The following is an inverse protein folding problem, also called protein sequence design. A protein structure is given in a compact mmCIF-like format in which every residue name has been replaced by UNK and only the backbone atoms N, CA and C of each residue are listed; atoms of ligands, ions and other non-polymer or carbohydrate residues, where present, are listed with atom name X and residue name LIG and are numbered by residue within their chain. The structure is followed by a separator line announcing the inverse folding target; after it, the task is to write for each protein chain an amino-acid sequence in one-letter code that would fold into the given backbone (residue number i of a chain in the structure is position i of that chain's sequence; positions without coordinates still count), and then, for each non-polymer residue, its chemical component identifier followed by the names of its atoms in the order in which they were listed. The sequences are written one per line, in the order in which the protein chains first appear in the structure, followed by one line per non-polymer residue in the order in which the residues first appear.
data_IF_019268737454
#
_entry.id   IF_019268737454
#
_cell.length_a   1.000
_cell.length_b   1.000
_cell.length_c   1.000
_cell.angle_alpha   90.00
_cell.angle_beta   90.00
_cell.angle_gamma   90.00
#
_symmetry.space_group_name_H-M   'P 1'
#
loop_
_entity.id
_entity.type
_entity.pdbx_description
1 polymer ?
#
# COMPACT_ATOMS: atom_id res chain seq x y z
N UNK A 1 -10.58 -19.60 -33.35
CA UNK A 1 -9.71 -18.74 -32.50
C UNK A 1 -9.68 -17.52 -33.32
N UNK A 2 -9.68 -16.48 -32.14
CA UNK A 2 -9.27 -16.21 -30.88
C UNK A 2 -10.50 -15.79 -30.05
N UNK A 3 -10.59 -16.40 -29.36
CA UNK A 3 -11.96 -15.62 -28.00
C UNK A 3 -11.03 -14.43 -27.06
N UNK A 4 -11.82 -12.80 -27.54
CA UNK A 4 -11.20 -12.43 -26.40
C UNK A 4 -12.30 -11.93 -25.49
N UNK A 5 -12.33 -12.32 -24.10
CA UNK A 5 -12.73 -12.01 -22.73
C UNK A 5 -12.94 -10.76 -22.63
N UNK A 6 -13.89 -10.20 -22.84
CA UNK A 6 -14.11 -8.91 -22.69
C UNK A 6 -14.39 -9.16 -21.06
N UNK A 7 -13.08 -8.40 -20.06
CA UNK A 7 -13.45 -7.64 -19.30
C UNK A 7 -13.97 -6.24 -19.73
N UNK A 8 -15.25 -5.76 -18.90
CA UNK A 8 -15.66 -5.02 -18.87
C UNK A 8 -14.87 -3.76 -17.65
N UNK A 9 -13.64 -3.39 -18.08
CA UNK A 9 -12.95 -2.13 -17.42
C UNK A 9 -14.16 -1.11 -17.86
N UNK A 10 -15.14 -0.69 -16.76
CA UNK A 10 -15.37 0.66 -16.57
C UNK A 10 -14.44 1.26 -16.43
N UNK A 11 -14.36 2.33 -17.71
CA UNK A 11 -13.37 3.73 -17.26
C UNK A 11 -13.28 4.44 -16.46
N UNK A 12 -14.45 4.38 -15.78
CA UNK A 12 -14.70 5.66 -14.73
C UNK A 12 -14.27 5.02 -13.24
N UNK A 13 -13.04 3.91 -12.90
CA UNK A 13 -13.00 3.58 -11.79
C UNK A 13 -11.11 3.81 -12.35
N UNK A 14 -11.10 5.60 -11.16
CA UNK A 14 -9.90 5.83 -11.28
C UNK A 14 -9.01 5.25 -10.20
N UNK A 15 -8.33 4.51 -10.31
CA UNK A 15 -7.18 3.62 -9.50
C UNK A 15 -6.34 4.89 -8.79
N UNK A 16 -6.66 5.49 -7.39
CA UNK A 16 -5.93 5.99 -6.47
C UNK A 16 -4.90 5.56 -6.21
N UNK A 17 -3.31 5.99 -6.49
CA UNK A 17 -2.42 5.78 -6.11
C UNK A 17 -1.46 6.82 -5.22
N UNK A 18 -1.18 5.99 -3.97
CA UNK A 18 -0.37 7.06 -2.93
C UNK A 18 0.84 6.66 -2.50
N UNK A 19 1.81 7.43 -2.68
CA UNK A 19 3.44 7.09 -2.59
C UNK A 19 3.53 7.59 -1.36
N UNK A 20 3.95 6.27 -0.53
CA UNK A 20 4.29 6.34 0.57
C UNK A 20 6.20 6.54 1.37
N UNK A 21 6.70 7.51 1.99
CA UNK A 21 7.78 7.83 2.48
C UNK A 21 8.16 6.87 3.22
N UNK A 22 9.11 5.79 2.47
CA UNK A 22 9.78 5.08 3.59
C UNK A 22 11.26 5.43 4.44
N UNK A 23 11.22 6.63 3.69
CA UNK A 23 13.18 6.81 3.90
C UNK A 23 13.56 6.79 5.66
N UNK A 24 12.74 7.48 6.28
CA UNK A 24 12.72 7.43 7.63
C UNK A 24 13.07 6.14 8.52
N UNK A 25 12.85 5.11 7.92
CA UNK A 25 12.85 3.15 8.22
C UNK A 25 13.66 2.94 7.67
N UNK A 26 14.40 3.59 5.91
CA UNK A 26 14.86 3.08 5.32
C UNK A 26 16.65 2.59 5.89
N UNK A 27 16.86 1.47 6.18
CA UNK A 27 17.89 0.91 6.71
C UNK A 27 17.68 0.25 8.49
N UNK A 28 16.42 0.59 8.97
CA UNK A 28 16.18 0.10 9.98
C UNK A 28 15.06 -1.52 9.98
N UNK A 29 14.98 -1.18 8.59
CA UNK A 29 13.83 -1.71 8.53
C UNK A 29 14.52 -3.20 6.66
N UNK A 30 14.82 -4.16 6.95
CA UNK A 30 15.37 -4.91 5.73
C UNK A 30 13.87 -5.94 5.57
N UNK A 31 13.08 -5.65 4.16
CA UNK A 31 11.97 -5.62 3.29
C UNK A 31 12.87 -6.97 2.75
N UNK A 32 12.65 -8.54 2.88
CA UNK A 32 12.82 -9.51 2.00
C UNK A 32 11.61 -9.56 0.64
N UNK A 33 12.10 -9.63 -0.91
CA UNK A 33 11.50 -9.89 -1.99
C UNK A 33 10.37 -10.62 -1.64
N UNK A 34 9.60 -10.08 -2.47
CA UNK A 34 7.77 -11.26 -2.05
C UNK A 34 7.14 -11.18 -0.51
N UNK A 35 7.53 -10.33 0.50
CA UNK A 35 6.85 -10.03 1.37
C UNK A 35 5.69 -9.88 1.37
N UNK A 36 4.54 -10.28 2.30
CA UNK A 36 3.49 -9.90 1.72
C UNK A 36 2.92 -8.46 2.97
N UNK A 37 2.39 -7.45 2.25
CA UNK A 37 2.11 -6.89 3.07
C UNK A 37 0.68 -5.90 3.23
N UNK A 38 -0.21 -5.40 4.53
CA UNK A 38 -1.36 -4.46 4.52
C UNK A 38 -1.48 -3.59 4.99
N UNK A 39 -1.91 -2.82 4.03
CA UNK A 39 -2.18 -0.96 4.15
C UNK A 39 -3.78 -1.36 5.57
N UNK A 40 -3.80 -0.83 6.67
CA UNK A 40 -5.04 -1.04 7.14
C UNK A 40 -5.32 0.42 7.85
N UNK A 41 -7.07 0.87 7.76
CA UNK A 41 -7.23 1.95 8.28
C UNK A 41 -6.46 3.12 7.55
N UNK A 42 -6.19 3.19 6.56
CA UNK A 42 -5.87 4.55 5.39
C UNK A 42 -6.93 5.28 5.32
N UNK A 43 -8.38 5.08 5.85
CA UNK A 43 -9.21 6.10 6.30
C UNK A 43 -9.43 6.89 7.18
N UNK A 44 -8.17 6.52 8.46
CA UNK A 44 -8.09 6.93 9.80
C UNK A 44 -6.57 8.10 10.01
N UNK A 45 -6.94 8.65 11.33
CA UNK A 45 -6.32 9.79 11.29
C UNK A 45 -4.14 8.86 11.54
N UNK A 46 -4.51 7.37 11.61
CA UNK A 46 -3.43 6.62 12.08
C UNK A 46 -3.42 5.46 11.45
N UNK A 47 -3.02 5.56 9.57
CA UNK A 47 -2.91 4.56 8.64
C UNK A 47 -1.83 3.56 9.60
N UNK A 48 -2.50 2.35 8.86
CA UNK A 48 -1.23 1.45 9.88
C UNK A 48 -0.85 0.20 8.53
N UNK A 49 0.67 0.93 8.31
CA UNK A 49 0.74 -0.43 6.97
C UNK A 49 1.82 -1.80 7.86
N UNK A 50 1.12 -2.59 7.39
CA UNK A 50 1.71 -4.01 8.07
C UNK A 50 2.59 -4.89 7.07
N UNK A 51 4.03 -5.25 6.90
CA UNK A 51 4.86 -5.71 6.18
C UNK A 51 5.35 -7.38 6.98
N UNK A 52 4.85 -8.13 6.40
CA UNK A 52 4.96 -9.72 7.11
C UNK A 52 4.10 -9.39 8.73
N UNK A 53 5.14 -10.52 9.00
CA UNK A 53 4.42 -10.67 11.05
C UNK A 53 5.54 -10.04 11.57
N UNK A 54 6.68 -9.24 10.97
CA UNK A 54 7.61 -8.46 11.76
C UNK A 54 7.79 -7.25 11.53
N UNK A 55 6.70 -6.13 11.26
CA UNK A 55 6.81 -5.14 10.82
C UNK A 55 5.49 -4.16 10.81
N UNK A 56 5.03 -2.86 11.60
CA UNK A 56 4.13 -2.22 11.26
C UNK A 56 4.50 -0.90 11.74
N UNK A 57 4.22 -0.27 10.82
CA UNK A 57 4.47 1.06 10.89
C UNK A 57 3.31 1.83 11.16
N UNK A 58 2.97 2.59 12.27
CA UNK A 58 2.25 3.63 12.32
C UNK A 58 2.41 5.04 12.08
N UNK A 59 1.88 5.38 10.83
CA UNK A 59 2.11 6.69 10.55
C UNK A 59 1.12 7.71 11.31
N UNK A 60 1.43 8.60 12.01
CA UNK A 60 0.56 9.78 12.10
C UNK A 60 0.81 10.77 11.19
N UNK A 61 -0.41 11.44 10.79
CA UNK A 61 -0.46 12.75 10.06
C UNK A 61 -0.01 13.85 10.71
N UNK A 62 1.48 14.37 10.43
CA UNK A 62 1.42 15.78 10.85
C UNK A 62 0.70 16.61 10.14
N UNK A 63 -0.45 17.25 10.41
CA UNK A 63 -1.28 18.35 10.51
C UNK A 63 0.07 19.13 9.94
N UNK A 64 0.04 20.13 8.89
CA UNK A 64 1.20 21.36 8.70
C UNK A 64 -0.05 22.11 8.91
#
# INVERSE_FOLDING_TARGET
VMELGATNIDHNQQDEYVLLNLDAVCGQLDIPPNEPYILSGFDTANPILTIGDKLKLVSSWPFC
#
